data_IF_237515761902
#
_entry.id   IF_237515761902
#
_cell.length_a   1.000
_cell.length_b   1.000
_cell.length_c   1.000
_cell.angle_alpha   90.00
_cell.angle_beta   90.00
_cell.angle_gamma   90.00
#
_symmetry.space_group_name_H-M   'P 1'
#
loop_
_entity.id
_entity.type
_entity.pdbx_description
1 polymer ?
#
# COMPACT_ATOMS: atom_id res chain seq x y z
N UNK A 1 -9.15 25.70 -13.65
CA UNK A 1 -8.21 25.00 -12.74
C UNK A 1 -9.18 23.92 -12.39
N UNK A 2 -8.71 22.57 -12.60
CA UNK A 2 -9.35 21.51 -11.90
C UNK A 2 -8.73 21.33 -10.82
N UNK A 3 -9.64 20.26 -9.32
CA UNK A 3 -9.12 19.75 -8.43
C UNK A 3 -9.55 18.26 -8.55
N UNK A 4 -8.60 17.64 -8.17
CA UNK A 4 -9.22 16.87 -6.82
C UNK A 4 -10.09 16.63 -5.49
N UNK A 5 -10.23 15.25 -5.54
CA UNK A 5 -11.48 15.22 -4.26
C UNK A 5 -10.75 15.50 -3.18
N UNK A 6 -9.30 15.93 -2.89
CA UNK A 6 -8.78 16.52 -1.71
C UNK A 6 -8.27 18.20 -1.87
N UNK A 7 -9.09 18.78 -3.16
CA UNK A 7 -8.89 20.05 -3.50
C UNK A 7 -7.57 20.42 -3.94
N UNK A 8 -6.58 19.60 -4.17
CA UNK A 8 -5.51 19.82 -5.25
C UNK A 8 -6.03 20.41 -6.32
N UNK A 9 -5.00 21.54 -6.89
CA UNK A 9 -5.11 22.18 -8.23
C UNK A 9 -4.19 21.01 -9.18
N UNK A 10 -5.32 20.53 -10.31
CA UNK A 10 -4.47 20.04 -10.90
C UNK A 10 -4.32 20.84 -12.24
N UNK A 11 -3.24 20.59 -13.25
CA UNK A 11 -2.75 21.34 -14.14
C UNK A 11 -3.41 21.03 -16.00
N UNK A 12 -4.30 19.69 -15.49
CA UNK A 12 -5.14 19.41 -16.63
C UNK A 12 -6.26 20.34 -16.92
N UNK A 13 -6.71 20.92 -17.84
CA UNK A 13 -8.01 21.31 -18.12
C UNK A 13 -8.92 20.40 -18.79
N UNK A 14 -9.22 19.10 -18.29
CA UNK A 14 -9.79 18.22 -19.26
C UNK A 14 -10.57 17.72 -17.77
N UNK A 15 -11.90 17.73 -17.72
CA UNK A 15 -12.97 17.16 -17.03
C UNK A 15 -12.67 15.68 -16.64
N UNK A 16 -12.51 15.47 -17.85
CA UNK A 16 -12.73 14.12 -18.09
C UNK A 16 -11.49 13.31 -17.38
N UNK A 17 -10.53 13.94 -17.73
CA UNK A 17 -9.14 13.00 -17.61
C UNK A 17 -9.11 13.57 -16.00
N UNK A 18 -9.41 14.51 -15.35
CA UNK A 18 -9.57 14.74 -13.65
C UNK A 18 -10.36 13.69 -13.32
N UNK A 19 -11.83 13.68 -13.49
CA UNK A 19 -12.94 12.49 -13.14
C UNK A 19 -12.15 10.91 -13.08
N UNK A 20 -11.01 10.78 -14.39
CA UNK A 20 -10.62 9.60 -14.49
C UNK A 20 -9.47 9.26 -13.55
N UNK A 21 -8.56 10.29 -13.20
CA UNK A 21 -7.47 10.27 -12.24
C UNK A 21 -8.28 10.16 -10.60
N UNK A 22 -9.21 11.05 -10.22
CA UNK A 22 -10.03 10.52 -9.29
C UNK A 22 -10.79 9.71 -8.75
N UNK A 23 -11.25 9.01 -9.91
CA UNK A 23 -11.44 7.40 -9.73
C UNK A 23 -10.01 6.59 -9.74
N UNK A 24 -9.08 6.58 -10.62
CA UNK A 24 -7.85 5.53 -10.06
C UNK A 24 -7.64 6.01 -8.95
N UNK A 25 -7.57 7.11 -8.20
CA UNK A 25 -7.09 7.31 -6.91
C UNK A 25 -7.83 6.95 -5.60
N UNK A 26 -8.71 7.15 -5.85
CA UNK A 26 -9.81 5.97 -5.31
C UNK A 26 -9.28 4.83 -4.76
N UNK A 27 -9.72 4.16 -6.08
CA UNK A 27 -9.07 2.88 -6.18
C UNK A 27 -7.81 2.28 -6.02
N UNK A 28 -6.86 3.53 -6.22
CA UNK A 28 -5.70 3.38 -5.54
C UNK A 28 -5.18 2.86 -3.79
N UNK A 29 -6.15 4.41 -3.35
CA UNK A 29 -6.24 4.37 -1.66
C UNK A 29 -7.04 3.09 -1.30
N UNK A 30 -8.12 2.31 -1.69
CA UNK A 30 -8.84 2.09 -1.08
C UNK A 30 -8.35 0.41 -1.91
N UNK A 31 -6.84 0.51 -2.10
CA UNK A 31 -6.42 -1.09 -3.10
C UNK A 31 -7.10 -1.76 -3.62
N UNK A 32 -8.15 -1.29 -4.14
CA UNK A 32 -8.97 -2.02 -5.29
C UNK A 32 -8.68 -2.35 -6.58
N UNK A 33 -9.23 -2.99 -7.40
CA UNK A 33 -9.04 -2.99 -8.97
C UNK A 33 -9.50 -1.88 -9.51
N UNK A 34 -8.93 -1.59 -10.94
CA UNK A 34 -9.10 -0.73 -11.59
C UNK A 34 -8.50 0.76 -11.70
N UNK A 35 -7.55 0.93 -10.60
CA UNK A 35 -7.04 1.95 -10.74
C UNK A 35 -5.96 2.61 -12.18
N UNK A 36 -4.92 1.48 -12.27
CA UNK A 36 -3.85 1.80 -13.37
C UNK A 36 -5.12 2.02 -14.52
N UNK A 37 -6.20 1.43 -14.96
CA UNK A 37 -7.17 1.64 -15.95
C UNK A 37 -7.92 2.86 -16.05
N UNK A 38 -8.06 3.42 -15.12
CA UNK A 38 -8.56 4.73 -14.52
C UNK A 38 -7.62 6.14 -15.51
N UNK A 39 -6.04 5.63 -14.30
CA UNK A 39 -5.19 6.39 -15.17
C UNK A 39 -5.09 6.69 -16.23
N UNK A 40 -4.90 5.26 -17.12
CA UNK A 40 -4.60 5.04 -18.31
C UNK A 40 -5.80 6.24 -19.33
N UNK A 41 -7.18 5.67 -18.48
CA UNK A 41 -8.06 6.67 -19.21
C UNK A 41 -7.80 7.83 -19.50
N UNK A 42 -7.35 8.91 -17.77
CA UNK A 42 -7.27 9.79 -17.57
C UNK A 42 -5.92 11.00 -18.50
N UNK A 43 -5.32 9.83 -18.89
CA UNK A 43 -3.65 10.17 -19.85
C UNK A 43 -4.02 10.11 -21.33
N UNK A 44 -5.23 8.77 -21.62
CA UNK A 44 -6.33 9.19 -22.73
C UNK A 44 -7.04 10.70 -23.11
N UNK A 45 -7.44 11.30 -22.51
CA UNK A 45 -8.00 12.45 -22.33
C UNK A 45 -7.26 13.78 -22.08
N UNK A 46 -6.19 13.66 -21.85
CA UNK A 46 -4.86 14.63 -21.50
C UNK A 46 -3.57 14.05 -21.76
N UNK A 47 -3.00 13.74 -22.83
CA UNK A 47 -1.83 13.17 -22.82
C UNK A 47 -0.57 13.74 -22.14
N UNK A 48 -0.92 15.28 -21.90
CA UNK A 48 0.15 15.81 -20.85
C UNK A 48 -0.06 15.89 -19.63
N UNK A 49 -1.00 15.20 -18.88
CA UNK A 49 -1.84 15.12 -17.44
C UNK A 49 -0.82 14.47 -16.37
N UNK A 50 1.01 15.14 -15.88
CA UNK A 50 1.78 14.43 -15.52
C UNK A 50 1.29 13.67 -14.16
N UNK A 51 0.57 14.34 -13.49
CA UNK A 51 0.14 13.37 -12.21
C UNK A 51 -0.69 11.82 -12.94
N UNK A 52 -1.31 11.58 -14.19
CA UNK A 52 -2.01 10.27 -14.12
C UNK A 52 -0.92 9.56 -14.65
N UNK A 53 0.38 9.82 -15.52
CA UNK A 53 1.43 9.34 -15.88
C UNK A 53 2.26 8.93 -14.78
N UNK A 54 2.69 9.95 -13.96
CA UNK A 54 3.26 9.35 -12.83
C UNK A 54 3.17 8.08 -11.71
N UNK A 55 1.40 7.80 -11.23
CA UNK A 55 0.41 7.37 -10.80
C UNK A 55 1.11 6.30 -11.40
N UNK A 56 1.05 6.12 -12.47
CA UNK A 56 0.65 4.81 -13.54
C UNK A 56 2.29 3.94 -13.35
N UNK A 57 3.44 4.74 -13.12
CA UNK A 57 4.75 4.66 -13.22
C UNK A 57 4.82 4.24 -11.52
N UNK A 58 4.43 4.82 -10.80
CA UNK A 58 4.11 4.10 -9.60
C UNK A 58 3.58 2.95 -9.14
N UNK A 59 1.93 2.75 -9.58
CA UNK A 59 1.63 1.55 -9.47
C UNK A 59 2.26 0.25 -9.87
N UNK A 60 3.28 0.28 -11.04
CA UNK A 60 3.49 -0.59 -11.86
C UNK A 60 4.83 -0.77 -10.58
N UNK A 61 5.41 -0.16 -10.22
CA UNK A 61 6.59 -0.06 -9.84
C UNK A 61 6.06 -0.79 -8.22
N UNK A 62 5.38 -0.64 -7.45
CA UNK A 62 4.52 -1.05 -6.34
C UNK A 62 4.64 -2.61 -6.65
N UNK A 63 3.80 -2.51 -7.58
CA UNK A 63 3.62 -4.47 -7.92
C UNK A 63 4.64 -5.14 -8.96
N UNK A 64 6.08 -4.73 -8.86
CA UNK A 64 7.21 -5.14 -9.05
C UNK A 64 7.18 -4.96 -10.91
N UNK A 65 6.54 -4.35 -11.34
CA UNK A 65 6.74 -4.13 -12.97
C UNK A 65 7.08 -2.58 -13.30
N UNK A 66 8.36 -2.38 -12.59
CA UNK A 66 9.20 -1.23 -12.74
C UNK A 66 9.40 -0.71 -14.10
N UNK A 67 9.78 -1.70 -14.70
CA UNK A 67 10.33 -1.82 -16.09
C UNK A 67 9.38 -0.97 -17.01
N UNK A 68 8.10 -1.47 -17.07
CA UNK A 68 6.99 -1.30 -17.73
C UNK A 68 6.72 0.70 -17.25
N UNK A 69 6.78 0.49 -15.94
CA UNK A 69 7.15 1.69 -15.56
C UNK A 69 7.59 3.29 -16.19
N UNK A 70 8.57 3.02 -16.95
CA UNK A 70 9.47 3.63 -17.16
C UNK A 70 8.98 5.06 -18.24
N UNK A 71 8.26 4.14 -18.93
CA UNK A 71 7.62 5.21 -20.38
C UNK A 71 6.92 6.09 -19.58
N UNK A 72 5.54 5.94 -18.62
CA UNK A 72 5.09 6.42 -18.14
C UNK A 72 5.89 7.75 -17.82
N UNK A 73 6.40 7.24 -16.73
CA UNK A 73 7.49 8.33 -16.17
C UNK A 73 7.79 9.39 -16.83
N UNK A 74 8.89 9.01 -17.73
CA UNK A 74 9.38 9.73 -18.61
C UNK A 74 8.13 10.46 -19.41
N UNK A 75 7.22 10.62 -19.83
CA UNK A 75 6.19 11.07 -20.15
C UNK A 75 5.87 12.64 -19.21
N UNK A 76 5.46 11.67 -17.71
CA UNK A 76 5.81 12.70 -16.81
C UNK A 76 6.45 14.25 -16.75
N UNK A 77 7.75 13.61 -16.43
CA UNK A 77 9.13 14.47 -16.85
C UNK A 77 9.27 15.30 -17.72
N UNK A 78 8.72 15.17 -19.16
CA UNK A 78 8.13 15.54 -19.96
C UNK A 78 7.29 16.98 -20.16
N UNK A 79 6.39 16.77 -19.42
CA UNK A 79 5.79 17.81 -18.36
C UNK A 79 6.25 18.93 -17.97
N UNK A 80 7.50 18.28 -17.20
CA UNK A 80 7.94 19.27 -15.79
C UNK A 80 7.70 20.72 -15.70
N UNK A 81 8.10 21.74 -16.95
CA UNK A 81 8.12 22.88 -17.31
C UNK A 81 6.66 23.35 -17.06
N UNK A 82 5.58 22.78 -16.82
CA UNK A 82 4.18 22.87 -17.25
C UNK A 82 3.70 22.96 -15.67
N UNK A 83 4.37 21.90 -14.89
CA UNK A 83 4.03 22.09 -13.79
C UNK A 83 3.47 22.96 -12.54
N UNK A 84 2.67 23.39 -11.63
CA UNK A 84 2.28 23.80 -10.37
C UNK A 84 4.02 23.48 -9.24
N UNK A 85 3.58 24.34 -8.23
CA UNK A 85 4.70 23.93 -7.86
C UNK A 85 4.18 22.52 -6.94
N UNK A 86 3.20 22.37 -6.50
CA UNK A 86 3.00 20.75 -5.61
C UNK A 86 3.30 19.83 -6.55
N UNK A 87 3.04 20.13 -8.30
CA UNK A 87 2.96 18.61 -9.01
C UNK A 87 4.23 18.67 -9.33
N UNK A 88 5.65 19.81 -9.26
CA UNK A 88 6.60 19.59 -9.12
C UNK A 88 7.63 18.70 -8.02
N UNK A 89 7.14 19.03 -6.92
CA UNK A 89 6.93 18.75 -5.84
C UNK A 89 6.95 17.13 -5.65
N UNK A 90 5.76 16.28 -6.66
CA UNK A 90 5.17 15.68 -6.62
C UNK A 90 6.40 14.68 -7.25
N UNK A 91 6.45 15.20 -8.45
CA UNK A 91 7.26 14.91 -9.14
C UNK A 91 8.88 14.46 -9.10
N UNK A 92 9.63 15.77 -8.28
CA UNK A 92 10.52 15.27 -8.00
C UNK A 92 11.01 13.67 -6.69
N UNK A 93 10.01 13.92 -6.12
CA UNK A 93 9.63 13.15 -4.53
C UNK A 93 9.26 11.31 -5.74
N UNK A 94 8.34 11.03 -5.76
CA UNK A 94 7.77 10.16 -6.91
C UNK A 94 8.88 9.68 -7.89
N UNK A 95 9.45 10.85 -8.08
CA UNK A 95 10.64 10.25 -9.46
C UNK A 95 11.70 9.78 -8.98
N UNK A 96 12.14 10.33 -7.59
CA UNK A 96 13.29 9.77 -6.88
C UNK A 96 13.00 8.02 -6.72
N UNK A 97 12.06 7.79 -5.91
CA UNK A 97 11.59 6.56 -6.04
C UNK A 97 11.65 5.65 -7.18
N UNK A 98 11.05 5.82 -7.78
CA UNK A 98 11.17 5.58 -9.75
C UNK A 98 12.52 5.27 -9.56
N UNK A 99 13.16 6.01 -9.52
CA UNK A 99 15.09 6.04 -9.77
C UNK A 99 15.77 5.46 -8.78
N UNK A 100 15.09 4.60 -8.09
CA UNK A 100 15.78 4.07 -6.79
C UNK A 100 16.81 4.80 -5.96
N UNK A 101 16.50 6.10 -5.78
CA UNK A 101 17.28 6.98 -5.03
C UNK A 101 16.42 6.91 -3.70
N UNK A 102 17.14 6.68 -2.57
CA UNK A 102 16.31 7.04 -1.17
C UNK A 102 16.79 7.98 -0.43
N UNK A 103 18.23 8.08 -0.75
CA UNK A 103 18.80 9.59 -0.10
C UNK A 103 18.04 10.74 -0.18
N UNK A 104 17.84 11.55 1.37
CA UNK A 104 17.19 12.83 1.42
C UNK A 104 15.73 12.71 0.86
N UNK A 105 15.03 11.67 0.65
CA UNK A 105 13.80 11.52 -0.05
C UNK A 105 12.99 12.21 0.66
N UNK A 106 12.82 11.26 2.12
CA UNK A 106 11.89 11.55 3.01
C UNK A 106 11.93 12.95 3.42
N UNK A 107 12.92 13.16 4.27
CA UNK A 107 13.08 15.22 4.05
C UNK A 107 12.36 15.60 3.13
N UNK A 108 12.73 15.64 1.75
CA UNK A 108 11.82 16.26 0.68
C UNK A 108 10.36 15.89 0.94
N UNK A 109 10.05 14.70 1.36
CA UNK A 109 8.72 14.43 1.14
C UNK A 109 8.09 15.30 2.12
N UNK A 110 8.52 15.43 3.44
CA UNK A 110 8.20 16.45 4.91
C UNK A 110 8.08 17.14 4.33
N UNK A 111 9.15 18.25 3.72
CA UNK A 111 9.20 19.35 3.59
C UNK A 111 7.58 19.91 2.48
N UNK A 112 7.45 18.74 1.69
CA UNK A 112 6.66 18.84 0.39
C UNK A 112 5.07 19.03 1.66
N UNK A 113 5.01 17.72 2.12
CA UNK A 113 3.38 17.49 3.05
C UNK A 113 3.33 18.98 4.17
N UNK A 114 4.25 19.41 4.34
CA UNK A 114 3.83 20.51 5.14
C UNK A 114 3.63 22.15 4.35
N UNK A 115 4.25 22.23 3.41
CA UNK A 115 3.52 23.30 2.29
C UNK A 115 2.15 22.54 1.18
N UNK A 116 1.71 21.26 1.12
CA UNK A 116 0.80 20.42 0.56
C UNK A 116 0.37 19.48 1.22
N UNK A 117 -0.22 19.66 2.42
CA UNK A 117 -0.67 18.79 3.17
C UNK A 117 -1.61 17.72 2.72
N UNK A 118 -2.60 18.03 1.92
CA UNK A 118 -3.15 17.57 0.94
C UNK A 118 -3.28 16.76 0.04
N UNK A 119 -1.57 16.36 -0.51
CA UNK A 119 -0.89 15.66 -1.57
C UNK A 119 -0.80 14.25 -1.05
N UNK A 120 -1.92 13.57 -1.35
CA UNK A 120 -2.21 12.07 -0.66
C UNK A 120 -1.42 11.32 -1.02
N UNK A 121 -0.98 10.82 -2.72
CA UNK A 121 -0.28 9.94 -2.85
C UNK A 121 1.11 9.87 -2.33
N UNK A 122 1.56 11.87 -2.13
CA UNK A 122 3.16 11.91 -1.14
C UNK A 122 2.87 11.19 0.36
N UNK A 123 1.45 11.20 1.13
CA UNK A 123 1.40 10.77 1.90
C UNK A 123 1.55 9.54 1.97
N UNK A 124 1.09 9.00 1.33
CA UNK A 124 0.51 7.20 0.97
C UNK A 124 1.90 6.55 0.91
N UNK A 125 3.53 7.46 0.07
CA UNK A 125 4.19 7.11 -0.15
C UNK A 125 5.76 7.22 1.17
N UNK A 126 5.11 7.95 2.05
CA UNK A 126 5.33 8.39 3.73
C UNK A 126 4.85 7.43 4.66
N UNK A 127 3.57 6.60 4.10
CA UNK A 127 2.64 6.36 5.78
C UNK A 127 2.61 5.03 5.51
N UNK A 128 2.99 3.99 6.59
CA UNK A 128 2.65 2.43 6.42
C UNK A 128 4.28 1.93 6.17
N UNK A 129 4.25 0.23 6.39
CA UNK A 129 4.97 -0.59 6.37
C UNK A 129 5.91 -0.57 5.34
N UNK A 130 5.43 -0.44 4.01
CA UNK A 130 6.14 -0.27 3.04
C UNK A 130 6.30 1.01 2.20
N UNK A 131 6.12 1.91 3.19
CA UNK A 131 6.63 3.54 2.51
C UNK A 131 8.06 3.84 3.16
N UNK A 132 8.41 5.15 2.31
CA UNK A 132 9.69 5.91 3.03
C UNK A 132 10.01 5.54 4.30
N UNK A 133 9.23 5.98 5.47
CA UNK A 133 9.22 5.59 6.55
C UNK A 133 9.90 4.09 6.77
N UNK A 134 8.76 3.01 6.53
CA UNK A 134 8.32 2.02 6.67
C UNK A 134 9.84 1.33 6.51
N UNK A 135 10.76 1.82 5.27
CA UNK A 135 12.05 1.05 4.67
C UNK A 135 12.65 1.79 4.90
N UNK A 136 12.91 3.03 5.74
CA UNK A 136 13.89 3.92 6.00
C UNK A 136 15.02 3.29 7.07
N UNK A 137 14.97 2.25 7.46
CA UNK A 137 15.80 1.93 8.61
C UNK A 137 16.04 2.44 9.81
N UNK A 138 15.69 3.30 9.92
CA UNK A 138 15.46 4.76 11.16
C UNK A 138 15.24 3.90 12.62
N UNK A 139 15.68 3.74 13.12
CA UNK A 139 15.19 3.73 14.71
C UNK A 139 14.27 4.53 14.99
N UNK A 140 12.91 3.55 15.44
CA UNK A 140 11.94 4.90 16.27
C UNK A 140 10.75 5.20 15.36
N UNK A 141 11.03 4.47 13.50
CA UNK A 141 9.97 4.50 12.37
C UNK A 141 9.04 4.71 12.91
N UNK A 142 8.16 4.17 14.57
CA UNK A 142 6.40 4.08 14.31
C UNK A 142 6.71 5.65 14.83
N UNK A 143 7.18 6.01 16.21
CA UNK A 143 7.25 7.35 16.44
C UNK A 143 7.44 8.55 15.34
N UNK A 144 7.95 8.22 14.54
CA UNK A 144 7.98 9.11 12.86
C UNK A 144 6.43 9.03 12.51
N UNK A 145 6.54 7.62 11.95
CA UNK A 145 4.91 7.66 11.10
C UNK A 145 3.42 8.26 12.22
N UNK A 146 3.89 8.35 13.58
CA UNK A 146 2.50 8.86 14.24
C UNK A 146 3.11 10.29 14.13
N UNK A 147 3.95 10.87 14.43
CA UNK A 147 4.26 12.06 14.17
C UNK A 147 3.84 12.45 12.79
N UNK A 148 4.16 11.97 11.45
CA UNK A 148 3.94 12.52 10.33
C UNK A 148 2.67 12.70 9.89
N UNK A 149 1.80 11.44 10.38
CA UNK A 149 -0.13 11.48 10.74
C UNK A 149 -0.48 12.35 11.29
N UNK A 150 0.61 12.31 12.61
CA UNK A 150 -0.30 13.32 13.55
C UNK A 150 -0.44 14.94 12.63
N UNK A 151 0.77 15.10 12.73
CA UNK A 151 0.65 16.29 11.43
C UNK A 151 -0.09 16.88 10.53
N UNK A 152 -0.34 15.41 10.31
CA UNK A 152 -1.24 15.44 8.50
C UNK A 152 -3.26 15.82 9.08
N UNK A 153 -3.28 15.46 10.40
CA UNK A 153 -4.54 14.98 10.93
C UNK A 153 -5.39 16.25 10.89
N UNK A 154 -5.08 17.86 10.72
CA UNK A 154 -6.27 18.70 10.76
C UNK A 154 -6.62 18.63 10.13
N UNK A 155 -5.78 18.17 8.40
CA UNK A 155 -5.72 18.89 7.11
C UNK A 155 -7.20 17.65 6.81
N UNK A 156 -7.26 16.52 7.14
CA UNK A 156 -8.21 15.07 6.32
C UNK A 156 -9.32 15.13 7.00
N UNK A 157 -9.46 15.37 8.66
CA UNK A 157 -11.09 15.23 8.84
C UNK A 157 -11.14 13.77 8.91
N UNK A 158 -12.66 13.41 8.70
CA UNK A 158 -13.50 12.34 8.06
C UNK A 158 -12.47 11.64 6.77
N UNK A 159 -11.51 11.71 6.50
CA UNK A 159 -11.35 11.21 5.09
C UNK A 159 -10.92 9.68 5.67
N UNK A 160 -11.74 8.69 4.81
CA UNK A 160 -11.14 7.21 5.24
C UNK A 160 -10.51 6.67 5.49
N UNK A 161 -9.11 6.60 3.82
CA UNK A 161 -8.11 6.61 3.84
C UNK A 161 -7.52 7.00 5.23
N UNK A 162 -7.26 8.41 4.95
CA UNK A 162 -6.43 9.36 6.14
C UNK A 162 -6.82 8.26 7.34
N UNK A 163 -7.87 8.43 8.47
CA UNK A 163 -8.43 7.39 9.07
C UNK A 163 -7.66 6.28 9.10
N UNK A 164 -8.20 5.23 8.50
CA UNK A 164 -7.23 3.89 8.77
C UNK A 164 -5.75 4.17 8.44
N UNK A 165 -4.56 5.00 7.55
CA UNK A 165 -3.73 4.93 7.85
C UNK A 165 -3.28 5.53 9.01
N UNK A 166 -3.58 6.75 9.69
CA UNK A 166 -3.42 6.76 10.98
C UNK A 166 -3.49 6.33 12.29
N UNK A 167 -4.84 5.65 12.11
CA UNK A 167 -5.25 4.09 13.05
C UNK A 167 -3.81 3.22 13.40
N UNK A 168 -3.10 2.93 12.32
CA UNK A 168 -2.10 2.19 11.72
C UNK A 168 -0.99 2.63 12.47
N UNK A 169 -0.60 4.29 12.50
CA UNK A 169 0.59 4.88 12.87
C UNK A 169 0.41 4.97 14.48
N UNK A 170 -0.96 4.69 14.85
CA UNK A 170 -1.66 5.03 16.49
C UNK A 170 -1.17 3.42 17.07
N UNK A 171 -1.71 2.96 16.49
CA UNK A 171 -1.30 0.89 16.73
C UNK A 171 0.09 0.67 16.96
N UNK A 172 1.17 1.10 15.97
CA UNK A 172 2.50 1.03 16.11
C UNK A 172 2.97 1.82 17.03
N UNK A 173 2.48 2.58 17.75
CA UNK A 173 2.60 3.52 19.02
C UNK A 173 2.13 2.61 20.02
N UNK A 174 1.56 1.91 20.06
CA UNK A 174 1.08 1.47 21.21
C UNK A 174 -0.25 1.94 21.96
N UNK A 175 -1.03 3.06 20.47
CA UNK A 175 -1.81 3.95 21.09
C UNK A 175 -3.75 2.84 20.46
N UNK A 176 -3.53 2.02 21.34
CA UNK A 176 -4.59 0.94 20.87
C UNK A 176 -6.27 1.29 20.82
N UNK A 177 -6.72 2.49 22.02
CA UNK A 177 -8.07 2.77 21.92
C UNK A 177 -8.00 4.00 20.88
N UNK A 178 -7.40 5.20 20.60
CA UNK A 178 -7.46 5.59 20.12
C UNK A 178 -7.01 5.53 18.21
N UNK A 179 -6.56 4.57 18.24
CA UNK A 179 -6.50 3.23 16.83
C UNK A 179 -7.95 2.71 16.84
N UNK A 180 -8.46 2.12 17.52
CA UNK A 180 -9.64 1.61 17.70
C UNK A 180 -10.73 2.77 17.09
N UNK A 181 -10.96 3.69 17.64
CA UNK A 181 -11.66 4.49 17.56
C UNK A 181 -11.50 5.31 15.93
N UNK A 182 -10.46 5.17 14.90
CA UNK A 182 -10.24 5.59 13.95
C UNK A 182 -10.80 4.82 12.66
N UNK A 183 -9.96 3.45 13.27
CA UNK A 183 -9.97 2.66 12.36
C UNK A 183 -12.24 2.11 12.21
N UNK A 184 -12.41 2.26 13.46
CA UNK A 184 -13.78 1.83 12.80
C UNK A 184 -14.37 2.99 12.88
N UNK A 185 -14.54 4.33 12.51
CA UNK A 185 -14.46 5.75 12.08
C UNK A 185 -14.70 5.51 10.05
N UNK A 186 -13.42 5.09 10.09
CA UNK A 186 -12.52 4.70 8.66
C UNK A 186 -13.85 3.47 7.69
N UNK A 187 -13.96 2.67 8.32
CA UNK A 187 -14.50 1.32 7.94
C UNK A 187 -16.18 2.05 7.97
N UNK A 188 -16.75 2.98 9.05
CA UNK A 188 -18.03 3.02 8.28
C UNK A 188 -18.11 4.07 7.92
N UNK A 189 -17.14 4.78 6.87
CA UNK A 189 -16.84 6.21 5.76
C UNK A 189 -17.22 4.86 4.54
N UNK A 190 -16.36 3.43 4.47
CA UNK A 190 -15.75 3.03 3.10
C UNK A 190 -15.20 1.42 3.80
N UNK A 191 -16.35 0.80 3.70
CA UNK A 191 -16.30 -0.65 3.93
C UNK A 191 -15.31 -1.39 3.50
N UNK A 192 -15.07 -0.66 2.23
CA UNK A 192 -14.22 -1.91 1.11
C UNK A 192 -13.28 -1.51 0.88
N UNK A 193 -12.41 -0.41 1.84
CA UNK A 193 -11.01 -0.12 1.96
C UNK A 193 -10.26 -1.12 2.35
N UNK A 194 -9.70 -1.79 1.30
CA UNK A 194 -8.51 -2.99 1.70
C UNK A 194 -8.00 -2.72 2.84
N UNK A 195 -6.69 -1.36 2.41
CA UNK A 195 -6.24 -1.31 3.65
C UNK A 195 -6.14 -1.16 4.88
N UNK A 196 -7.75 -0.18 5.20
CA UNK A 196 -8.34 -0.46 6.36
C UNK A 196 -8.91 -1.49 6.85
N UNK A 197 -9.24 -2.54 6.35
CA UNK A 197 -9.12 -4.12 6.57
C UNK A 197 -8.34 -4.41 6.99
N UNK A 198 -6.72 -4.58 6.35
CA UNK A 198 -5.49 -4.68 7.29
C UNK A 198 -5.43 -4.07 8.19
N UNK A 199 -5.48 -3.03 8.32
CA UNK A 199 -5.39 -2.34 9.48
C UNK A 199 -6.03 -2.35 10.67
N UNK A 200 -7.11 -2.44 10.34
CA UNK A 200 -8.17 -3.84 11.25
C UNK A 200 -8.21 -5.10 12.08
N UNK A 201 -7.44 -5.68 11.70
CA UNK A 201 -6.53 -7.14 11.07
C UNK A 201 -5.81 -6.99 12.18
N UNK A 202 -4.58 -6.10 12.15
CA UNK A 202 -3.43 -5.68 13.01
C UNK A 202 -3.72 -5.04 14.35
N UNK A 203 -5.39 -4.71 14.87
CA UNK A 203 -5.82 -4.12 16.04
C UNK A 203 -6.52 -5.34 16.97
N UNK A 204 -6.96 -6.40 15.63
CA UNK A 204 -7.44 -8.06 16.22
C UNK A 204 -6.09 -8.39 16.73
N UNK A 205 -4.69 -8.81 16.05
CA UNK A 205 -3.71 -8.99 16.77
C UNK A 205 -3.32 -8.14 18.04
N UNK A 206 -3.10 -7.22 17.85
CA UNK A 206 -2.46 -6.26 19.42
C UNK A 206 -3.68 -6.53 20.61
N UNK A 207 -5.07 -6.92 20.29
CA UNK A 207 -6.08 -7.16 21.20
C UNK A 207 -6.24 -8.42 21.73
N UNK A 208 -5.27 -9.36 20.86
CA UNK A 208 -5.34 -10.92 21.25
C UNK A 208 -6.62 -11.73 20.60
N UNK A 209 -6.86 -11.17 19.92
CA UNK A 209 -8.33 -10.98 19.61
C UNK A 209 -8.39 -12.50 18.45
N UNK A 210 -7.53 -13.24 18.19
CA UNK A 210 -7.30 -14.18 17.21
C UNK A 210 -8.40 -14.81 16.24
N UNK A 211 -9.96 -15.30 17.11
CA UNK A 211 -10.96 -15.65 16.38
C UNK A 211 -11.92 -14.92 15.59
N UNK A 212 -11.85 -13.51 16.12
CA UNK A 212 -12.46 -12.82 16.17
C UNK A 212 -12.12 -12.12 14.69
N UNK A 213 -10.40 -11.42 14.79
CA UNK A 213 -10.04 -11.48 13.41
C UNK A 213 -10.13 -12.32 12.42
N UNK A 214 -9.95 -13.72 12.71
CA UNK A 214 -9.75 -14.65 11.68
C UNK A 214 -11.44 -14.70 10.94
N UNK A 215 -12.48 -14.30 11.91
CA UNK A 215 -14.07 -14.78 11.01
C UNK A 215 -14.01 -13.26 10.58
N UNK A 216 -14.23 -11.92 11.32
CA UNK A 216 -13.91 -10.61 10.36
C UNK A 216 -13.19 -10.72 8.85
N UNK A 217 -11.86 -11.15 8.79
CA UNK A 217 -11.62 -11.13 7.49
C UNK A 217 -11.88 -12.43 6.55
N UNK A 218 -12.53 -13.64 7.18
CA UNK A 218 -12.87 -14.32 6.03
C UNK A 218 -14.79 -13.91 5.67
N UNK A 219 -15.15 -13.59 6.46
CA UNK A 219 -16.10 -12.95 5.92
C UNK A 219 -15.88 -11.24 4.86
N UNK A 220 -15.18 -10.72 5.39
CA UNK A 220 -14.73 -9.02 4.70
C UNK A 220 -13.90 -9.93 2.69
N UNK A 221 -13.19 -10.84 3.12
CA UNK A 221 -12.45 -11.22 1.94
C UNK A 221 -12.87 -11.73 1.03
N UNK A 222 -14.52 -12.75 1.30
CA UNK A 222 -15.42 -13.20 0.37
C UNK A 222 -15.58 -12.27 -1.19
N UNK A 223 -15.64 -11.48 -0.68
CA UNK A 223 -16.70 -9.93 -1.80
C UNK A 223 -15.11 -8.93 -2.36
N UNK A 224 -13.98 -9.71 -2.00
CA UNK A 224 -12.71 -8.36 -2.52
C UNK A 224 -11.99 -9.40 -3.44
N UNK A 225 -11.74 -8.65 -4.76
CA UNK A 225 -11.49 -9.15 -5.93
C UNK A 225 -10.37 -9.91 -5.60
N UNK A 226 -9.60 -10.91 -6.23
CA UNK A 226 -8.65 -11.90 -5.79
C UNK A 226 -7.61 -11.29 -6.55
N UNK A 227 -7.78 -10.02 -8.10
CA UNK A 227 -6.49 -9.63 -8.29
C UNK A 227 -6.40 -8.26 -7.40
N UNK A 228 -7.07 -7.82 -6.92
CA UNK A 228 -6.66 -6.65 -5.54
C UNK A 228 -5.09 -7.27 -4.97
N UNK A 229 -4.61 -6.19 -5.08
CA UNK A 229 -2.84 -6.16 -4.27
C UNK A 229 -3.03 -6.42 -2.82
N UNK A 230 -3.82 -6.27 -2.15
CA UNK A 230 -3.77 -6.81 -0.90
C UNK A 230 -4.16 -8.40 -0.90
N UNK A 231 -5.01 -9.00 -1.75
CA UNK A 231 -6.00 -10.47 -1.35
C UNK A 231 -4.39 -11.18 -1.11
N UNK A 232 -3.45 -11.78 -1.36
CA UNK A 232 -2.47 -12.41 -0.83
C UNK A 232 -2.00 -12.35 0.11
N UNK A 233 -1.99 -10.70 1.02
CA UNK A 233 -1.86 -10.21 2.32
C UNK A 233 -2.82 -10.80 3.46
N UNK A 234 -4.04 -10.26 2.83
CA UNK A 234 -5.31 -10.59 3.77
C UNK A 234 -5.22 -11.99 4.07
N UNK A 235 -5.19 -12.71 2.88
CA UNK A 235 -5.20 -14.41 3.10
C UNK A 235 -4.38 -14.89 4.02
N UNK A 236 -3.06 -14.19 4.03
CA UNK A 236 -2.01 -14.89 5.04
C UNK A 236 -2.33 -14.48 6.46
N UNK A 237 -3.06 -13.08 6.92
CA UNK A 237 -3.56 -13.19 8.18
C UNK A 237 -4.52 -14.13 8.52
N UNK A 238 -5.43 -14.64 7.40
CA UNK A 238 -6.49 -15.92 8.24
C UNK A 238 -5.17 -16.92 7.81
N UNK A 239 -4.37 -16.99 7.42
CA UNK A 239 -4.10 -18.41 7.45
C UNK A 239 -3.21 -18.74 9.10
N UNK A 240 -2.21 -17.63 8.76
CA UNK A 240 -1.75 -17.39 10.76
C UNK A 240 -2.56 -17.61 11.90
N UNK A 241 -3.97 -17.10 11.43
CA UNK A 241 -4.85 -16.88 13.11
C UNK A 241 -5.44 -18.65 12.67
N UNK A 242 -5.79 -19.03 11.50
CA UNK A 242 -6.20 -20.60 11.51
C UNK A 242 -5.12 -21.07 12.01
N UNK A 243 -3.70 -21.17 12.13
CA UNK A 243 -2.80 -21.96 12.18
C UNK A 243 -2.52 -21.39 13.75
N UNK A 244 -2.42 -20.25 14.32
CA UNK A 244 -3.04 -19.50 16.02
C UNK A 244 -4.59 -21.07 16.78
N UNK A 245 -5.34 -20.80 16.01
CA UNK A 245 -6.38 -21.79 16.17
C UNK A 245 -6.20 -23.46 16.13
N UNK A 246 -5.07 -23.74 15.69
CA UNK A 246 -4.87 -25.16 15.26
C UNK A 246 -5.51 -25.57 14.41
N UNK A 247 -6.26 -24.67 13.69
CA UNK A 247 -7.11 -25.54 12.10
C UNK A 247 -5.57 -25.02 10.56
N UNK A 248 -4.67 -26.11 10.94
CA UNK A 248 -3.39 -26.49 10.17
C UNK A 248 -4.15 -27.03 8.73
N UNK A 249 -5.35 -27.40 8.87
CA UNK A 249 -6.37 -27.92 7.44
C UNK A 249 -6.42 -26.43 6.47
N UNK A 250 -7.31 -25.18 7.35
CA UNK A 250 -7.31 -24.17 6.44
C UNK A 250 -6.12 -23.34 6.20
N UNK A 251 -5.03 -23.12 7.17
CA UNK A 251 -4.03 -22.60 7.02
C UNK A 251 -3.18 -23.40 5.68
N UNK A 252 -3.41 -24.77 5.19
CA UNK A 252 -2.62 -24.72 4.03
C UNK A 252 -3.38 -24.61 2.86
N UNK A 253 -4.93 -24.59 3.03
CA UNK A 253 -5.80 -24.34 1.70
C UNK A 253 -5.55 -22.70 1.23
N UNK A 254 -5.87 -21.69 2.25
CA UNK A 254 -5.59 -20.71 2.27
C UNK A 254 -4.04 -20.30 1.45
N UNK A 255 -3.09 -21.17 2.22
CA UNK A 255 -1.51 -20.72 1.53
C UNK A 255 -1.00 -21.16 0.04
N UNK A 256 -2.11 -22.21 -0.25
CA UNK A 256 -2.03 -22.66 -1.94
C UNK A 256 -2.75 -22.08 -2.62
N UNK A 257 -3.72 -21.28 -2.16
CA UNK A 257 -4.47 -21.04 -3.27
C UNK A 257 -4.24 -19.20 -3.04
N UNK A 258 -3.69 -18.65 -2.53
CA UNK A 258 -3.68 -17.13 -2.41
C UNK A 258 -2.33 -16.47 -2.16
N UNK A 259 -1.69 -17.66 -1.56
CA UNK A 259 0.05 -16.97 -1.00
C UNK A 259 1.04 -17.72 -2.02
N UNK A 260 0.79 -18.87 -2.08
CA UNK A 260 1.27 -19.79 -3.02
C UNK A 260 1.95 -19.25 -4.41
N UNK A 261 3.33 -18.70 -4.89
CA UNK A 261 3.91 -17.86 -5.60
C UNK A 261 3.63 -18.74 -7.02
N UNK A 262 3.10 -19.25 -7.44
CA UNK A 262 2.29 -20.11 -8.29
C UNK A 262 1.13 -19.38 -8.51
N UNK A 263 0.25 -19.80 -7.33
CA UNK A 263 -1.26 -19.20 -7.29
C UNK A 263 -1.81 -17.88 -7.37
N UNK A 264 -0.85 -17.23 -6.35
CA UNK A 264 -1.24 -15.47 -6.01
C UNK A 264 -0.92 -14.73 -7.01
N UNK A 265 -2.28 -14.04 -7.34
CA UNK A 265 -1.76 -12.50 -7.95
C UNK A 265 -1.02 -10.92 -7.15
N UNK A 266 -1.21 -11.72 -5.67
CA UNK A 266 -0.20 -10.65 -5.50
C UNK A 266 0.91 -10.01 -5.20
N UNK A 267 1.02 -8.83 -5.39
CA UNK A 267 2.48 -8.00 -5.80
C UNK A 267 3.98 -9.13 -4.82
N UNK A 268 4.52 -9.28 -5.90
CA UNK A 268 5.78 -9.79 -6.19
C UNK A 268 6.05 -9.82 -4.50
N UNK A 269 6.65 -8.64 -4.10
CA UNK A 269 6.82 -8.53 -2.74
C UNK A 269 6.26 -9.09 -1.29
N UNK A 270 4.78 -9.00 -1.63
CA UNK A 270 4.24 -9.65 -0.87
C UNK A 270 4.24 -11.08 -0.33
N UNK A 271 4.83 -11.78 -1.45
CA UNK A 271 4.70 -13.21 -1.90
C UNK A 271 6.14 -13.79 -1.15
N UNK A 272 7.12 -12.86 -1.36
CA UNK A 272 7.97 -13.19 -0.23
C UNK A 272 8.70 -12.59 0.78
N UNK A 273 7.56 -11.85 1.36
CA UNK A 273 7.37 -11.53 2.84
C UNK A 273 6.65 -12.20 3.50
N UNK A 274 5.11 -12.80 3.14
CA UNK A 274 4.19 -13.34 3.27
C UNK A 274 4.45 -15.17 3.77
N UNK A 275 4.93 -15.54 2.36
CA UNK A 275 5.36 -17.17 2.42
C UNK A 275 6.34 -17.52 3.47
N UNK A 276 7.35 -17.10 2.98
CA UNK A 276 8.36 -17.50 4.45
C UNK A 276 7.68 -17.38 5.84
N UNK A 277 7.03 -16.05 6.09
CA UNK A 277 6.89 -16.30 7.12
C UNK A 277 5.76 -16.96 7.74
N UNK A 278 5.18 -17.82 7.03
CA UNK A 278 4.13 -18.64 7.22
C UNK A 278 4.83 -19.83 7.67
N UNK A 279 5.56 -20.09 6.73
CA UNK A 279 6.53 -21.47 6.72
C UNK A 279 6.87 -21.54 7.74
N UNK A 280 8.06 -20.47 8.44
CA UNK A 280 8.30 -20.61 9.54
C UNK A 280 7.77 -20.72 10.40
N UNK A 281 6.45 -19.97 10.82
CA UNK A 281 5.78 -20.38 12.23
C UNK A 281 4.97 -21.65 11.84
N UNK A 282 4.66 -21.88 10.74
CA UNK A 282 4.00 -23.32 10.71
C UNK A 282 5.30 -24.28 11.23
N UNK A 283 6.76 -24.53 11.32
CA UNK A 283 7.45 -25.21 11.67
C UNK A 283 8.01 -24.74 13.09
N UNK A 284 7.51 -23.79 13.32
CA UNK A 284 7.60 -23.27 14.83
C UNK A 284 6.54 -23.69 15.54
N UNK A 285 5.36 -23.85 15.22
CA UNK A 285 4.01 -24.98 15.71
C UNK A 285 4.24 -26.19 15.67
N UNK A 286 5.59 -26.68 15.29
CA UNK A 286 5.34 -28.07 15.51
C UNK A 286 4.37 -28.88 14.28
N UNK A 287 3.82 -28.17 12.58
CA UNK A 287 3.70 -28.43 11.49
C UNK A 287 4.71 -29.09 10.54
N UNK A 288 5.04 -29.92 10.20
CA UNK A 288 5.45 -30.40 9.09
C UNK A 288 5.72 -29.24 7.93
N UNK A 289 6.66 -28.77 7.28
CA UNK A 289 6.59 -27.99 6.27
C UNK A 289 7.54 -29.20 4.68
N UNK A 290 6.96 -28.88 4.31
CA UNK A 290 7.71 -29.98 2.71
C UNK A 290 8.76 -28.95 2.34
N UNK A 291 9.96 -29.62 2.41
CA UNK A 291 11.06 -28.58 1.73
C UNK A 291 10.72 -27.98 0.37
N UNK A 292 10.13 -28.88 -0.19
CA UNK A 292 9.66 -27.62 -1.58
C UNK A 292 9.05 -26.98 -1.81
N UNK A 293 8.08 -26.55 -0.52
CA UNK A 293 7.76 -25.13 -0.58
C UNK A 293 8.85 -24.04 0.33
N UNK A 294 9.96 -24.24 0.63
CA UNK A 294 10.94 -23.98 0.58
C UNK A 294 11.64 -23.24 -0.47
N UNK A 295 11.97 -24.36 -0.86
CA UNK A 295 12.47 -24.23 -2.48
C UNK A 295 11.95 -23.38 -3.60
N UNK A 296 10.72 -24.01 -4.11
CA UNK A 296 9.46 -22.95 -4.20
C UNK A 296 9.87 -20.99 -4.15
N UNK A 297 9.48 -20.99 -2.82
CA UNK A 297 10.03 -19.69 -2.95
C UNK A 297 10.92 -19.00 -2.73
N UNK A 298 12.15 -19.55 -2.44
CA UNK A 298 13.43 -19.31 -2.87
C UNK A 298 14.06 -19.06 -4.23
N UNK A 299 13.38 -20.03 -4.96
CA UNK A 299 13.52 -20.05 -6.69
C UNK A 299 12.54 -18.21 -7.48
N UNK A 300 11.70 -18.26 -6.59
CA UNK A 300 10.75 -16.84 -7.02
C UNK A 300 11.57 -15.77 -6.17
N UNK A 301 12.08 -15.88 -5.25
CA UNK A 301 12.54 -14.60 -4.73
C UNK A 301 14.13 -14.10 -5.61
N UNK A 302 14.70 -15.45 -5.95
CA UNK A 302 15.89 -14.94 -6.71
C UNK A 302 15.39 -14.73 -8.41
N UNK A 303 14.26 -15.11 -8.86
CA UNK A 303 13.77 -14.78 -10.21
C UNK A 303 13.15 -13.39 -10.60
N UNK A 304 12.98 -12.87 -8.90
CA UNK A 304 12.43 -11.89 -8.91
C UNK A 304 13.25 -10.26 -8.11
N UNK A 305 13.83 -11.03 -7.54
CA UNK A 305 14.86 -9.72 -6.66
C UNK A 305 16.27 -10.42 -6.78
N UNK A 306 16.78 -10.60 -8.07
CA UNK A 306 18.24 -11.27 -8.17
C UNK A 306 19.05 -10.23 -7.99
N UNK A 307 18.97 -9.20 -7.27
CA UNK A 307 19.73 -8.10 -6.79
C UNK A 307 19.27 -7.51 -5.70
N UNK A 308 19.98 -7.58 -4.23
CA UNK A 308 19.75 -6.53 -3.39
C UNK A 308 19.80 -4.94 -3.93
N UNK A 309 17.97 -4.17 -3.63
CA UNK A 309 18.14 -2.79 -3.80
C UNK A 309 17.81 -2.20 -3.08
N UNK A 310 16.94 -2.71 -1.98
CA UNK A 310 16.29 -2.37 -0.98
C UNK A 310 17.15 -2.38 0.37
N UNK A 311 17.89 -1.75 1.06
CA UNK A 311 18.32 -2.08 2.07
C UNK A 311 17.54 -2.33 3.08
N UNK A 312 17.18 -3.55 3.48
CA UNK A 312 16.61 -3.64 5.11
C UNK A 312 18.10 -3.18 6.21
N UNK A 313 17.57 -1.90 6.47
CA UNK A 313 18.39 -1.64 6.97
C UNK A 313 18.17 -1.56 8.76
#
# INVERSE_FOLDING_TARGET
>A
MQKDQYGNPLTTSSVKARDAYVRGLECNLAATSGAEEAFQEAVAEDENFALAHLAIARNRQVEGRGVSGREPYSAAKACAESLSPQEQGHLAIIGSLLEGKSDGVYEKAHAHLQEFPHDVMIAQACLGVFSLIGFGGQPGREAENLALSSMLAPHYGDDWWFLSTHAFSQMEAGQLDPAARSIERSLAINPRNANGSHHRAHLYYELGETKAGLTYLKDWIADYDPQGVMHCHLSWHIALWALAEGDVKTMWEVADAAIDPETSSGPALNIVTDMPALLYRAELAGVEVAPERWQAISDYATARFAKPRLAFA
#
